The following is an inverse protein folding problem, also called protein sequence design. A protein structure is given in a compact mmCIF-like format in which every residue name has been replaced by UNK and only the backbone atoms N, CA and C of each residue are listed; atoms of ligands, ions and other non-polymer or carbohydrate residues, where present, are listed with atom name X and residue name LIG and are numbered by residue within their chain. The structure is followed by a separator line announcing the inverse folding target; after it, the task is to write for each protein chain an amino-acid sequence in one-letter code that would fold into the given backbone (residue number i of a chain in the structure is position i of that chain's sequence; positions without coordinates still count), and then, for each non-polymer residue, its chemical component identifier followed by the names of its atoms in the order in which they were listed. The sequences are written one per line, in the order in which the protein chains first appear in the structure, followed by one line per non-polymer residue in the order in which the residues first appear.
data_IF_954530221124
#
_entry.id   IF_954530221124
#
_cell.length_a   1.000
_cell.length_b   1.000
_cell.length_c   1.000
_cell.angle_alpha   90.00
_cell.angle_beta   90.00
_cell.angle_gamma   90.00
#
_symmetry.space_group_name_H-M   'P 1'
#
loop_
_entity.id
_entity.type
_entity.pdbx_description
1 polymer ?
#
# COMPACT_ATOMS: atom_id res chain seq x y z
N UNK A 1 -21.20 -5.51 -22.00
CA UNK A 1 -21.01 -4.06 -21.39
C UNK A 1 -20.79 -3.89 -19.69
N UNK A 2 -19.85 -3.11 -19.36
CA UNK A 2 -19.44 -3.34 -18.72
C UNK A 2 -20.54 -2.34 -17.57
N UNK A 3 -21.16 -3.51 -16.75
CA UNK A 3 -21.91 -2.92 -15.56
C UNK A 3 -21.77 -2.08 -14.99
N UNK A 4 -22.09 -0.40 -15.34
CA UNK A 4 -22.27 1.21 -14.71
C UNK A 4 -22.62 0.74 -13.02
N UNK A 5 -21.17 0.99 -12.26
CA UNK A 5 -21.72 0.97 -10.94
C UNK A 5 -22.36 2.05 -10.34
N UNK A 6 -23.12 2.06 -9.41
CA UNK A 6 -24.29 2.44 -9.04
C UNK A 6 -23.82 3.85 -8.32
N UNK A 7 -23.74 5.09 -8.09
CA UNK A 7 -23.13 6.27 -8.03
C UNK A 7 -23.41 6.86 -6.21
N UNK A 8 -22.67 6.46 -5.89
CA UNK A 8 -23.14 7.04 -4.41
C UNK A 8 -23.79 8.31 -3.98
N UNK A 9 -24.91 8.65 -2.63
CA UNK A 9 -25.26 9.89 -2.38
C UNK A 9 -24.58 10.69 -2.61
N UNK A 10 -23.66 10.81 -2.00
CA UNK A 10 -22.28 12.25 -1.71
C UNK A 10 -22.54 12.69 -3.17
N UNK A 11 -21.61 11.29 -3.98
CA UNK A 11 -20.83 11.90 -5.39
C UNK A 11 -22.33 12.58 -6.38
N UNK A 12 -23.44 11.46 -6.23
CA UNK A 12 -24.75 12.01 -6.46
C UNK A 12 -25.25 13.96 -6.14
N UNK A 13 -24.89 14.10 -5.11
CA UNK A 13 -24.90 15.12 -4.47
C UNK A 13 -24.21 16.34 -5.13
N UNK A 14 -22.46 15.98 -5.20
CA UNK A 14 -21.83 17.01 -5.62
C UNK A 14 -22.00 17.60 -7.19
N UNK A 15 -22.48 15.96 -7.88
CA UNK A 15 -23.23 16.12 -9.49
C UNK A 15 -24.19 17.19 -9.61
N UNK A 16 -25.14 17.15 -8.68
CA UNK A 16 -26.20 17.84 -8.63
C UNK A 16 -26.59 19.33 -8.53
N UNK A 17 -25.21 19.55 -7.33
CA UNK A 17 -24.77 21.15 -6.82
C UNK A 17 -23.79 21.89 -8.42
N UNK A 18 -23.27 20.44 -8.43
CA UNK A 18 -22.65 21.35 -9.46
C UNK A 18 -22.80 21.46 -10.80
N UNK A 19 -23.82 20.72 -11.73
CA UNK A 19 -24.18 20.83 -13.13
C UNK A 19 -25.68 21.04 -12.95
N UNK A 20 -26.22 21.49 -12.08
CA UNK A 20 -27.78 21.72 -12.03
C UNK A 20 -28.20 22.75 -10.85
N UNK A 21 -27.05 23.05 -9.93
CA UNK A 21 -27.28 24.10 -9.06
C UNK A 21 -28.16 23.83 -8.05
N UNK A 22 -28.45 22.74 -7.57
CA UNK A 22 -29.60 21.90 -6.62
C UNK A 22 -28.94 21.63 -5.59
N UNK A 23 -29.48 22.00 -4.58
CA UNK A 23 -28.42 21.52 -3.02
C UNK A 23 -29.76 20.72 -2.51
N UNK A 24 -29.67 19.39 -2.31
CA UNK A 24 -30.55 18.66 -1.95
C UNK A 24 -29.89 17.76 -0.48
N UNK A 25 -30.73 17.33 0.47
CA UNK A 25 -29.87 16.78 1.31
C UNK A 25 -30.42 15.46 0.99
N UNK A 26 -28.38 14.39 1.55
CA UNK A 26 -28.66 13.06 1.00
C UNK A 26 -29.81 12.12 1.68
N UNK A 27 -30.49 12.36 2.50
CA UNK A 27 -32.06 11.52 2.68
C UNK A 27 -32.60 11.51 1.66
N UNK A 28 -32.41 12.83 1.06
CA UNK A 28 -33.95 12.82 -0.37
C UNK A 28 -33.36 12.22 -1.29
N UNK A 29 -31.79 12.55 -1.63
CA UNK A 29 -31.00 11.39 -2.90
C UNK A 29 -31.12 10.32 -2.38
N UNK A 30 -30.97 9.69 -0.99
CA UNK A 30 -31.09 8.31 -1.12
C UNK A 30 -32.39 7.37 -1.29
N UNK A 31 -33.82 8.66 -0.92
CA UNK A 31 -34.88 8.07 -1.62
C UNK A 31 -34.91 8.15 -2.89
N UNK A 32 -34.88 8.94 -3.89
CA UNK A 32 -34.66 8.99 -4.99
C UNK A 32 -34.04 8.19 -5.76
N UNK A 33 -32.85 7.47 -5.43
CA UNK A 33 -31.80 6.65 -5.61
C UNK A 33 -32.76 5.55 -5.45
N UNK A 34 -33.32 5.24 -4.28
CA UNK A 34 -33.79 3.80 -4.25
C UNK A 34 -35.41 3.55 -5.06
N UNK A 35 -35.95 4.99 -5.31
CA UNK A 35 -37.26 4.79 -6.29
C UNK A 35 -37.08 4.18 -7.77
N UNK A 36 -35.87 4.77 -8.02
CA UNK A 36 -35.33 3.92 -9.58
C UNK A 36 -34.83 2.94 -9.33
N UNK A 37 -35.22 2.04 -10.24
CA UNK A 37 -34.89 0.65 -9.85
C UNK A 37 -33.41 0.27 -10.29
N UNK A 38 -32.10 0.64 -9.64
CA UNK A 38 -30.64 0.79 -9.58
C UNK A 38 -30.20 -0.65 -9.48
N UNK A 39 -29.42 -1.26 -9.95
CA UNK A 39 -28.71 -2.23 -9.21
C UNK A 39 -27.65 -1.95 -7.90
N UNK A 40 -27.58 -2.86 -7.16
CA UNK A 40 -27.10 -2.92 -6.13
C UNK A 40 -25.33 -1.89 -6.61
N UNK A 41 -25.22 -1.40 -5.36
CA UNK A 41 -23.77 -0.20 -5.21
C UNK A 41 -22.52 -1.88 -4.69
N UNK A 42 -21.86 -1.61 -5.37
CA UNK A 42 -20.40 -2.07 -4.84
C UNK A 42 -19.96 -1.95 -3.31
N UNK A 43 -20.39 -3.21 -2.74
CA UNK A 43 -19.74 -3.38 -1.64
C UNK A 43 -18.54 -3.63 -1.42
N UNK A 44 -17.29 -3.94 -2.84
CA UNK A 44 -16.09 -3.94 -2.87
C UNK A 44 -15.67 -2.65 -1.94
N UNK A 45 -14.67 -2.77 -1.12
CA UNK A 45 -14.10 -1.68 -1.05
C UNK A 45 -12.78 -1.41 -1.43
N UNK A 46 -12.85 -0.26 -1.46
CA UNK A 46 -11.43 0.51 -2.61
C UNK A 46 -10.15 -0.24 -1.69
N UNK A 47 -9.33 -0.62 -2.53
CA UNK A 47 -7.98 -0.74 -1.81
C UNK A 47 -7.23 0.53 -1.46
N UNK A 48 -6.91 0.72 -0.20
CA UNK A 48 -6.25 1.97 -0.02
C UNK A 48 -4.99 1.35 -0.43
N UNK A 49 -4.29 2.67 -1.20
CA UNK A 49 -2.81 2.99 -1.53
C UNK A 49 -2.34 3.72 -0.77
N UNK A 50 -1.83 3.28 -0.02
CA UNK A 50 -0.60 4.36 0.99
C UNK A 50 0.33 4.74 -0.56
N UNK A 51 0.26 6.39 -0.20
CA UNK A 51 1.71 6.95 -0.80
C UNK A 51 2.83 7.11 -0.71
N UNK A 52 3.35 5.92 0.52
CA UNK A 52 4.18 5.89 1.16
C UNK A 52 4.98 5.49 -0.25
N UNK A 53 6.59 5.41 -1.09
CA UNK A 53 6.99 4.16 -1.53
C UNK A 53 7.20 2.57 -0.83
N UNK A 54 6.95 1.97 -1.25
CA UNK A 54 7.17 0.76 -0.85
C UNK A 54 8.86 0.69 0.37
N UNK A 55 8.86 1.58 0.96
CA UNK A 55 10.06 1.58 1.96
C UNK A 55 10.30 0.30 2.61
N UNK A 56 11.02 -0.79 1.30
CA UNK A 56 11.18 -1.80 1.58
C UNK A 56 11.75 -2.36 3.08
N UNK A 57 10.70 -2.86 3.63
CA UNK A 57 11.23 -3.03 5.36
C UNK A 57 12.62 -3.73 5.25
N UNK A 58 13.10 -3.22 5.37
CA UNK A 58 15.17 -3.64 5.93
C UNK A 58 14.66 -3.97 7.30
N UNK A 59 13.68 -2.63 8.31
CA UNK A 59 13.67 -2.91 9.47
C UNK A 59 12.92 -3.81 10.10
N UNK A 60 11.77 -4.42 8.95
CA UNK A 60 10.94 -5.46 9.67
C UNK A 60 11.36 -6.81 9.47
N UNK A 61 12.41 -6.89 8.11
CA UNK A 61 13.32 -8.04 7.84
C UNK A 61 14.87 -8.26 8.72
N UNK A 62 14.76 -6.96 8.99
CA UNK A 62 16.57 -7.20 9.99
C UNK A 62 15.76 -7.82 11.53
N UNK A 63 14.59 -7.18 12.32
CA UNK A 63 13.95 -7.30 13.27
C UNK A 63 13.57 -9.11 13.21
N UNK A 64 13.30 -9.55 11.64
CA UNK A 64 12.90 -10.71 11.78
C UNK A 64 14.30 -11.77 11.47
N UNK A 65 14.96 -11.44 11.06
CA UNK A 65 16.41 -12.08 11.11
C UNK A 65 17.19 -12.11 12.14
N UNK A 66 17.38 -10.65 13.15
CA UNK A 66 18.50 -10.85 14.02
C UNK A 66 17.56 -10.55 15.34
N UNK A 67 16.42 -10.19 15.37
CA UNK A 67 15.84 -10.57 16.82
C UNK A 67 14.80 -11.72 17.33
N UNK A 68 14.14 -12.03 15.97
CA UNK A 68 13.84 -13.51 16.43
C UNK A 68 14.49 -14.55 17.00
N UNK A 69 14.47 -15.14 17.86
CA UNK A 69 14.92 -16.38 18.32
C UNK A 69 16.44 -16.10 18.63
N UNK A 70 17.09 -15.01 18.63
CA UNK A 70 18.68 -14.69 19.53
C UNK A 70 18.13 -13.74 20.20
N UNK A 71 18.58 -14.45 21.70
CA UNK A 71 19.10 -13.71 22.48
C UNK A 71 20.59 -12.73 22.75
N UNK A 72 20.63 -11.84 22.89
CA UNK A 72 22.31 -11.29 22.74
C UNK A 72 22.09 -10.79 24.19
N UNK A 73 23.05 -11.02 24.78
CA UNK A 73 23.85 -11.30 25.91
C UNK A 73 24.55 -9.67 26.06
N UNK A 74 25.20 -8.66 25.16
CA UNK A 74 26.01 -7.68 25.53
C UNK A 74 25.49 -6.81 23.97
N UNK A 75 25.51 -5.37 24.31
CA UNK A 75 25.34 -4.74 23.23
C UNK A 75 26.72 -4.91 22.24
N UNK A 76 27.47 -5.40 22.76
CA UNK A 76 28.93 -5.44 22.01
C UNK A 76 28.22 -6.20 20.48
N UNK A 77 27.75 -7.73 21.23
CA UNK A 77 27.64 -9.11 20.07
C UNK A 77 26.32 -8.86 19.54
N UNK A 78 24.82 -7.89 19.71
CA UNK A 78 24.31 -6.97 19.28
C UNK A 78 24.80 -6.02 17.83
N UNK A 79 25.69 -5.23 18.75
CA UNK A 79 26.12 -4.26 17.03
C UNK A 79 26.87 -5.07 16.21
N UNK A 80 28.02 -6.05 16.70
CA UNK A 80 28.67 -7.06 15.59
C UNK A 80 27.60 -8.10 14.52
N UNK A 81 26.57 -8.62 14.68
CA UNK A 81 25.98 -8.90 14.63
C UNK A 81 24.51 -8.09 13.12
N UNK A 82 24.86 -6.99 13.76
CA UNK A 82 23.86 -6.42 12.73
C UNK A 82 24.80 -5.85 11.60
N UNK A 83 26.28 -5.66 12.41
CA UNK A 83 27.25 -4.93 11.01
C UNK A 83 27.37 -5.74 9.89
N UNK A 84 27.54 -7.21 10.69
CA UNK A 84 27.53 -8.58 9.76
C UNK A 84 26.03 -9.05 8.92
N UNK A 85 25.11 -8.79 9.53
CA UNK A 85 24.02 -8.73 8.47
C UNK A 85 23.56 -7.26 7.70
N UNK A 86 24.14 -6.22 7.66
CA UNK A 86 24.08 -5.21 6.58
C UNK A 86 25.22 -5.94 5.37
N UNK A 87 26.17 -6.31 6.30
CA UNK A 87 26.91 -6.90 4.62
C UNK A 87 26.43 -7.50 4.15
N UNK A 88 26.34 -8.73 5.00
CA UNK A 88 25.35 -10.02 4.24
C UNK A 88 24.47 -9.21 2.80
N UNK A 89 23.47 -8.52 3.59
CA UNK A 89 22.45 -7.70 3.49
C UNK A 89 22.09 -7.16 1.75
N UNK A 90 23.73 -6.45 1.80
CA UNK A 90 24.30 -5.59 0.58
C UNK A 90 25.20 -6.23 0.14
N UNK A 91 26.14 -7.41 -0.02
CA UNK A 91 26.90 -7.72 -0.88
C UNK A 91 26.18 -9.00 -1.45
N UNK A 92 25.96 -10.10 -0.78
CA UNK A 92 25.29 -11.56 -0.03
C UNK A 92 24.05 -11.41 -0.67
N UNK A 93 22.87 -10.84 -0.51
CA UNK A 93 21.62 -10.91 -0.30
C UNK A 93 21.17 -11.13 -1.86
N UNK A 94 20.16 -11.91 -2.42
CA UNK A 94 20.16 -12.29 -4.17
C UNK A 94 18.12 -12.02 -3.54
N UNK A 95 18.04 -11.04 -4.67
CA UNK A 95 16.40 -10.70 -4.48
C UNK A 95 16.09 -11.08 -6.01
N UNK A 96 15.23 -11.95 -6.18
CA UNK A 96 14.33 -12.01 -7.40
C UNK A 96 13.59 -10.55 -7.77
N UNK A 97 13.29 -9.59 -7.09
CA UNK A 97 13.14 -8.22 -7.63
C UNK A 97 14.23 -7.71 -8.21
N UNK A 98 15.14 -7.99 -7.80
CA UNK A 98 16.52 -7.13 -8.46
C UNK A 98 17.20 -7.89 -9.42
N UNK A 99 16.54 -8.50 -10.08
CA UNK A 99 16.79 -9.66 -11.05
C UNK A 99 17.88 -10.85 -10.43
N UNK A 100 17.80 -11.28 -9.35
CA UNK A 100 18.88 -12.05 -8.84
C UNK A 100 20.41 -11.42 -8.23
N UNK A 101 20.35 -10.29 -8.35
CA UNK A 101 21.00 -9.50 -7.97
C UNK A 101 21.40 -8.89 -6.87
N UNK A 102 22.43 -9.18 -6.35
CA UNK A 102 22.75 -8.10 -4.72
C UNK A 102 22.35 -6.66 -5.10
N UNK A 103 22.02 -6.43 -3.59
CA UNK A 103 21.66 -4.58 -3.91
C UNK A 103 22.61 -3.29 -4.51
N UNK A 104 23.94 -4.15 -3.96
CA UNK A 104 25.11 -3.16 -4.76
C UNK A 104 25.42 -3.52 -5.87
N UNK A 105 25.16 -4.80 -6.52
CA UNK A 105 25.59 -4.76 -7.70
C UNK A 105 24.51 -4.55 -8.38
N UNK A 106 23.25 -4.32 -8.08
CA UNK A 106 22.59 -3.91 -9.14
C UNK A 106 22.33 -2.67 -9.08
N UNK A 107 22.77 -1.54 -8.20
CA UNK A 107 23.40 -0.62 -8.14
C UNK A 107 23.80 -0.06 -8.96
N UNK A 108 25.31 -0.84 -8.78
CA UNK A 108 26.61 -0.53 -9.98
C UNK A 108 26.09 -1.10 -11.57
N UNK A 109 25.14 -1.77 -11.49
CA UNK A 109 24.81 -2.18 -12.89
C UNK A 109 23.15 -1.39 -13.67
N UNK A 110 22.71 -0.66 -13.12
CA UNK A 110 21.86 0.86 -13.35
C UNK A 110 22.12 2.03 -13.14
N UNK A 111 23.37 2.42 -12.53
CA UNK A 111 23.66 3.76 -12.34
C UNK A 111 24.43 4.13 -13.57
N UNK A 112 24.65 3.32 -14.49
CA UNK A 112 24.90 4.18 -15.77
C UNK A 112 23.99 4.50 -16.23
#
# INVERSE_FOLDING_TARGET
MKAKKRIGTRAFKIILLRDYGVNISEGRILRLLKSMTLPKMSTIKPRFKSKKAPVFSSDNLLKQEIYYGHVFNSFEELEQAITKWIHYYNTKRIKKKLNWMSPIQYRLTYSK
#
